data_IF_990942669400
#
_entry.id   IF_990942669400
#
_cell.length_a   1.000
_cell.length_b   1.000
_cell.length_c   1.000
_cell.angle_alpha   90.00
_cell.angle_beta   90.00
_cell.angle_gamma   90.00
#
_symmetry.space_group_name_H-M   'P 1'
#
loop_
_entity.id
_entity.type
_entity.pdbx_description
1 polymer ?
#
# COMPACT_ATOMS: atom_id res chain seq x y z
N UNK A 1 -5.35 18.48 17.65
CA UNK A 1 -5.99 17.44 17.16
C UNK A 1 -6.21 15.74 15.97
N UNK A 2 -6.33 14.99 16.49
CA UNK A 2 -6.33 13.78 15.85
C UNK A 2 -7.40 13.72 14.81
N UNK A 3 -7.46 14.09 13.18
CA UNK A 3 -8.04 14.54 11.96
C UNK A 3 -8.61 12.94 11.61
N UNK A 4 -9.65 12.37 12.50
CA UNK A 4 -10.23 11.09 11.25
C UNK A 4 -10.58 11.22 10.53
N UNK A 5 -9.71 12.37 8.93
CA UNK A 5 -10.05 12.97 8.16
C UNK A 5 -9.05 11.96 7.55
N UNK A 6 -9.42 11.10 6.02
CA UNK A 6 -8.54 10.15 5.40
C UNK A 6 -7.56 10.94 4.50
N UNK A 7 -6.61 10.34 4.32
CA UNK A 7 -5.09 10.54 3.42
C UNK A 7 -5.19 11.44 2.32
N UNK A 8 -6.10 11.40 1.79
CA UNK A 8 -6.60 12.30 0.84
C UNK A 8 -7.14 13.94 1.13
N UNK A 9 -7.99 14.15 1.94
CA UNK A 9 -8.30 15.21 2.65
C UNK A 9 -7.09 15.74 3.48
N UNK A 10 -6.18 14.82 3.89
CA UNK A 10 -5.16 15.63 4.52
C UNK A 10 -3.65 16.26 3.43
N UNK A 11 -3.57 15.93 2.25
CA UNK A 11 -3.34 15.92 1.04
C UNK A 11 -3.79 17.55 0.81
N UNK A 12 -5.10 18.01 1.05
CA UNK A 12 -5.97 18.98 0.32
C UNK A 12 -5.68 19.69 1.51
N UNK A 13 -5.73 20.11 2.68
CA UNK A 13 -5.59 20.42 3.64
C UNK A 13 -3.97 21.17 3.37
N UNK A 14 -2.89 20.31 3.11
CA UNK A 14 -1.43 20.74 3.07
C UNK A 14 -1.51 21.31 1.32
N UNK A 15 -2.10 20.66 0.75
CA UNK A 15 -2.24 21.99 -0.71
C UNK A 15 -2.98 23.21 -0.41
N UNK A 16 -4.06 23.63 0.17
CA UNK A 16 -4.93 24.51 0.78
C UNK A 16 -3.57 25.40 1.67
N UNK A 17 -2.93 24.93 2.33
CA UNK A 17 -1.96 25.72 2.94
C UNK A 17 -0.92 26.21 2.11
N UNK A 18 -0.56 25.79 1.55
CA UNK A 18 0.58 26.05 0.51
C UNK A 18 -0.05 27.07 -0.55
N UNK A 19 -0.85 27.18 -1.03
CA UNK A 19 -1.79 27.66 -1.76
C UNK A 19 -2.13 29.30 -1.32
N UNK A 20 -2.40 29.07 0.18
CA UNK A 20 -2.75 30.64 0.94
C UNK A 20 -1.53 30.92 1.24
N UNK A 21 -0.11 30.75 0.92
CA UNK A 21 0.98 31.06 1.68
C UNK A 21 1.88 31.69 0.21
N UNK A 22 1.16 31.28 -0.65
CA UNK A 22 1.67 32.03 -2.31
C UNK A 22 3.20 31.19 -2.21
N UNK A 23 3.07 29.82 -1.72
CA UNK A 23 4.36 28.84 -1.88
C UNK A 23 4.39 27.85 -3.38
N UNK A 24 5.14 27.89 -3.67
CA UNK A 24 5.52 26.96 -4.95
C UNK A 24 5.21 25.63 -4.13
N UNK A 25 4.29 24.46 -4.89
CA UNK A 25 3.41 23.11 -4.81
C UNK A 25 4.71 22.38 -5.06
N UNK A 26 6.05 23.16 -5.38
CA UNK A 26 7.34 22.16 -5.98
C UNK A 26 8.00 21.52 -4.17
N UNK A 27 7.45 22.63 -3.47
CA UNK A 27 8.52 22.17 -2.46
C UNK A 27 7.84 20.72 -1.62
N UNK A 28 6.50 20.55 -1.86
CA UNK A 28 6.02 19.40 -0.80
C UNK A 28 6.38 17.93 -1.51
N UNK A 29 7.28 17.34 -0.54
CA UNK A 29 7.81 15.66 -0.93
C UNK A 29 6.98 14.78 -1.72
N UNK A 30 5.51 14.72 -1.08
CA UNK A 30 4.74 13.96 -2.07
C UNK A 30 4.72 14.02 -3.14
N UNK A 31 4.61 15.49 -3.56
CA UNK A 31 4.42 16.23 -5.24
C UNK A 31 6.24 15.51 -5.79
N UNK A 32 6.89 15.66 -5.40
CA UNK A 32 8.04 16.23 -5.65
C UNK A 32 8.15 14.12 -6.09
N UNK A 33 7.85 13.24 -5.49
CA UNK A 33 8.10 12.22 -5.19
C UNK A 33 6.87 11.44 -6.63
N UNK A 34 6.14 12.14 -6.67
CA UNK A 34 4.83 11.41 -8.24
C UNK A 34 5.91 12.00 -9.25
N UNK A 35 6.21 13.46 -9.17
CA UNK A 35 6.84 13.75 -10.38
C UNK A 35 8.52 13.61 -10.95
N UNK A 36 8.99 12.76 -10.09
CA UNK A 36 10.31 12.10 -10.09
C UNK A 36 9.97 10.98 -10.46
N UNK A 37 9.07 10.13 -9.95
CA UNK A 37 8.18 8.89 -10.72
C UNK A 37 7.66 9.48 -12.01
N UNK A 38 7.06 10.01 -12.69
CA UNK A 38 6.44 10.40 -13.72
C UNK A 38 7.59 10.30 -14.54
N UNK A 39 8.70 11.35 -14.56
CA UNK A 39 9.99 11.68 -14.95
C UNK A 39 10.59 10.58 -15.98
N UNK A 40 10.55 9.65 -14.55
CA UNK A 40 11.65 8.08 -14.80
C UNK A 40 10.06 7.60 -16.43
N UNK A 41 9.38 7.30 -16.20
CA UNK A 41 8.74 6.93 -16.81
C UNK A 41 8.29 7.29 -18.17
N UNK A 42 8.20 8.77 -18.25
CA UNK A 42 8.74 9.78 -19.46
C UNK A 42 9.68 9.18 -20.31
N UNK A 43 10.67 8.67 -19.96
CA UNK A 43 11.79 8.41 -20.46
C UNK A 43 12.41 7.04 -20.97
N UNK A 44 11.22 6.31 -20.70
CA UNK A 44 11.11 4.97 -21.23
C UNK A 44 10.76 5.14 -22.72
N UNK A 45 10.54 4.10 -23.44
CA UNK A 45 9.73 3.92 -24.86
C UNK A 45 9.02 2.71 -24.82
N UNK A 46 7.74 2.97 -25.60
CA UNK A 46 6.47 2.68 -25.14
C UNK A 46 6.43 1.32 -25.45
N UNK A 47 6.96 0.57 -26.12
CA UNK A 47 7.32 -1.13 -25.79
C UNK A 47 7.73 -1.51 -25.00
N UNK A 48 8.82 -0.85 -24.07
CA UNK A 48 9.49 -1.42 -23.07
C UNK A 48 8.54 -0.83 -21.84
N UNK A 49 8.06 0.37 -22.20
CA UNK A 49 6.65 0.78 -21.13
C UNK A 49 5.62 0.25 -21.00
N UNK A 50 5.24 -0.75 -21.94
CA UNK A 50 3.83 -1.38 -21.81
C UNK A 50 3.97 -3.26 -21.32
N UNK A 51 5.17 -3.46 -21.66
CA UNK A 51 5.89 -4.50 -20.47
C UNK A 51 5.42 -4.69 -19.29
N UNK A 52 6.51 -3.37 -18.67
CA UNK A 52 6.52 -3.02 -17.55
C UNK A 52 5.01 -3.05 -17.17
N UNK A 53 4.27 -2.22 -17.71
CA UNK A 53 2.51 -2.06 -17.74
C UNK A 53 2.18 -3.89 -16.73
N UNK A 54 2.27 -4.16 -18.02
CA UNK A 54 1.80 -5.65 -17.45
C UNK A 54 2.26 -6.61 -16.61
N UNK A 55 3.36 -6.16 -16.24
CA UNK A 55 3.99 -6.85 -15.10
C UNK A 55 3.49 -6.09 -13.69
N UNK A 56 3.64 -4.99 -13.52
CA UNK A 56 2.72 -4.85 -12.73
C UNK A 56 1.16 -4.88 -12.36
N UNK A 57 0.40 -5.10 -13.49
CA UNK A 57 -0.60 -5.54 -13.63
C UNK A 57 -0.62 -6.92 -13.18
N UNK A 58 0.22 -7.54 -13.61
CA UNK A 58 0.44 -9.41 -13.21
C UNK A 58 -0.04 -9.18 -11.13
N UNK A 59 1.61 -8.76 -11.13
CA UNK A 59 1.60 -8.42 -9.33
C UNK A 59 0.70 -7.73 -8.69
N UNK A 60 -0.13 -6.34 -9.11
CA UNK A 60 -1.53 -6.14 -8.33
C UNK A 60 -2.47 -7.21 -8.19
N UNK A 61 -2.57 -8.19 -9.38
CA UNK A 61 -3.55 -9.06 -8.85
C UNK A 61 -3.17 -10.09 -8.47
N UNK A 62 -1.62 -10.45 -8.39
CA UNK A 62 -0.90 -11.74 -7.36
C UNK A 62 -1.01 -11.52 -6.12
N UNK A 63 -1.17 -9.91 -5.50
CA UNK A 63 -1.03 -10.08 -4.56
C UNK A 63 -2.82 -10.36 -3.41
N UNK A 64 -3.51 -10.78 -4.05
CA UNK A 64 -4.46 -11.50 -3.02
C UNK A 64 -4.58 -12.66 -2.51
N UNK A 65 -2.54 -13.39 -2.39
CA UNK A 65 -2.76 -14.03 -1.37
C UNK A 65 -2.48 -14.15 0.01
N UNK A 66 -2.17 -12.51 -0.01
CA UNK A 66 -1.63 -11.85 1.22
C UNK A 66 -3.12 -11.86 2.95
N UNK A 67 -4.04 -11.53 2.04
CA UNK A 67 -5.72 -11.67 2.77
C UNK A 67 -5.99 -13.17 3.20
N UNK A 68 -5.79 -13.80 1.98
CA UNK A 68 -6.34 -15.80 2.56
C UNK A 68 -5.22 -16.12 3.61
N UNK A 69 -3.81 -15.62 3.65
CA UNK A 69 -2.98 -15.90 4.48
C UNK A 69 -3.23 -15.73 6.61
N UNK A 70 -3.56 -14.10 6.14
CA UNK A 70 -3.70 -13.28 7.11
C UNK A 70 -4.99 -14.27 7.77
N UNK A 71 -6.26 -14.09 6.89
CA UNK A 71 -7.44 -14.66 7.64
C UNK A 71 -7.62 -16.26 7.93
N UNK A 72 -6.40 -17.38 7.66
CA UNK A 72 -6.64 -18.84 8.12
C UNK A 72 -5.64 -18.61 9.32
N UNK A 73 -4.79 -17.30 9.54
CA UNK A 73 -4.28 -17.23 11.01
C UNK A 73 -5.08 -17.49 12.51
N UNK A 74 -6.31 -16.94 12.44
CA UNK A 74 -6.61 -17.58 13.48
C UNK A 74 -7.50 -18.79 13.62
N UNK A 75 -7.86 -19.59 12.17
CA UNK A 75 -8.19 -21.08 12.35
C UNK A 75 -7.05 -21.98 13.06
N UNK A 76 -6.03 -21.46 12.36
CA UNK A 76 -4.58 -22.33 12.88
C UNK A 76 -4.56 -22.20 14.70
N UNK A 77 -4.77 -21.17 14.72
CA UNK A 77 -4.46 -20.77 16.51
C UNK A 77 -5.85 -21.80 16.99
N UNK A 78 -6.99 -21.40 16.72
CA UNK A 78 -7.78 -22.38 17.39
C UNK A 78 -7.89 -23.79 16.90
N UNK A 79 -7.26 -24.55 15.82
CA UNK A 79 -7.37 -26.25 15.89
C UNK A 79 -6.04 -26.42 17.01
N UNK A 80 -5.06 -25.82 17.20
CA UNK A 80 -3.47 -25.85 18.51
C UNK A 80 -4.26 -25.05 19.90
N UNK A 81 -5.67 -24.35 19.82
CA UNK A 81 -6.17 -23.94 21.09
C UNK A 81 -5.70 -24.62 22.17
N UNK A 82 -5.99 -25.63 23.01
CA UNK A 82 -5.42 -26.61 23.83
C UNK A 82 -3.97 -26.66 24.20
N UNK A 83 -2.92 -27.09 23.11
CA UNK A 83 -1.41 -26.69 23.17
C UNK A 83 -1.18 -25.45 23.74
N UNK A 84 -1.58 -24.40 22.72
CA UNK A 84 -1.27 -22.98 22.80
C UNK A 84 -1.77 -22.33 24.12
N UNK A 85 -3.06 -22.95 24.88
CA UNK A 85 -3.39 -22.62 26.39
C UNK A 85 -2.43 -22.90 27.27
N UNK A 86 -2.33 -24.21 26.97
CA UNK A 86 -0.87 -24.93 27.99
C UNK A 86 0.13 -24.05 28.32
N UNK A 87 0.46 -23.55 26.87
CA UNK A 87 2.17 -23.25 26.99
C UNK A 87 1.93 -21.73 27.45
N UNK A 88 0.65 -20.98 27.06
CA UNK A 88 0.65 -19.10 27.21
C UNK A 88 0.62 -18.88 28.29
N UNK A 89 -0.50 -19.87 29.40
CA UNK A 89 -0.94 -19.53 30.50
C UNK A 89 -0.37 -20.63 31.53
N UNK A 90 1.11 -21.19 31.22
CA UNK A 90 1.65 -22.20 32.34
C UNK A 90 2.09 -21.57 33.67
N UNK A 91 1.41 -21.72 34.32
CA UNK A 91 1.96 -21.58 36.14
C UNK A 91 1.75 -19.90 36.16
N UNK A 92 0.69 -19.32 35.89
CA UNK A 92 0.37 -18.00 36.29
C UNK A 92 1.18 -17.20 35.23
N UNK A 93 1.73 -17.87 34.01
CA UNK A 93 2.28 -16.93 33.28
C UNK A 93 2.25 -15.48 32.47
N UNK A 94 2.53 -14.55 32.06
CA UNK A 94 1.88 -13.67 31.23
C UNK A 94 2.44 -13.83 30.21
N UNK A 95 3.01 -14.92 29.29
CA UNK A 95 3.83 -15.59 28.31
C UNK A 95 2.48 -15.05 26.85
N UNK A 96 1.08 -14.87 27.42
CA UNK A 96 -0.02 -14.68 26.19
C UNK A 96 -0.47 -13.25 26.09
N UNK A 97 -0.10 -12.23 27.49
CA UNK A 97 -0.18 -10.66 27.30
C UNK A 97 1.14 -10.64 25.65
N UNK A 98 2.35 -11.17 25.71
CA UNK A 98 3.81 -11.46 25.10
C UNK A 98 2.88 -11.79 23.23
N UNK A 99 2.46 -12.54 23.50
CA UNK A 99 2.06 -13.52 22.48
C UNK A 99 0.68 -12.50 21.62
N UNK A 100 -0.27 -11.67 22.45
CA UNK A 100 -1.52 -11.30 21.75
C UNK A 100 -0.33 -10.02 21.27
N UNK A 101 0.08 -9.10 21.94
CA UNK A 101 0.73 -8.27 21.39
C UNK A 101 1.44 -8.40 20.11
N UNK A 102 2.21 -9.44 20.06
CA UNK A 102 3.39 -9.50 18.82
C UNK A 102 2.88 -10.19 17.96
N UNK A 103 1.39 -10.78 17.87
CA UNK A 103 0.38 -11.46 16.31
C UNK A 103 -0.29 -10.59 16.16
N UNK A 104 -0.89 -9.55 17.19
CA UNK A 104 -1.50 -7.69 16.76
C UNK A 104 -0.74 -7.24 15.91
N UNK A 105 0.60 -6.42 16.38
CA UNK A 105 1.65 -6.27 15.82
C UNK A 105 1.60 -6.46 14.43
N UNK A 106 2.22 -8.07 14.20
CA UNK A 106 2.65 -8.62 13.14
C UNK A 106 1.08 -8.42 12.09
N UNK A 107 0.13 -8.72 12.57
CA UNK A 107 -1.11 -8.71 12.15
C UNK A 107 -1.17 -7.29 11.24
N UNK A 108 -1.38 -6.11 12.11
CA UNK A 108 -1.12 -4.99 11.96
C UNK A 108 -0.06 -4.00 10.18
N UNK A 109 1.11 -4.97 11.01
CA UNK A 109 2.15 -4.44 10.05
C UNK A 109 1.66 -5.20 8.68
N UNK A 110 1.67 -6.62 8.43
CA UNK A 110 1.15 -6.94 7.58
C UNK A 110 0.27 -6.26 6.58
N UNK A 111 -1.00 -6.02 6.93
CA UNK A 111 -2.40 -5.37 6.87
C UNK A 111 -1.39 -3.83 6.14
N UNK A 112 -0.88 -3.46 6.70
CA UNK A 112 -0.77 -2.22 6.51
C UNK A 112 0.10 -1.94 5.14
N UNK A 113 1.53 -2.55 5.54
CA UNK A 113 2.56 -2.95 3.97
C UNK A 113 1.77 -3.54 3.00
N UNK A 114 0.77 -4.42 2.92
CA UNK A 114 0.17 -5.03 1.60
C UNK A 114 -0.96 -4.08 1.25
N UNK A 115 -1.45 -2.99 2.18
CA UNK A 115 -2.25 -1.37 1.57
C UNK A 115 -1.35 -0.50 1.15
N UNK A 116 -0.48 -0.28 1.94
CA UNK A 116 0.75 0.68 1.71
C UNK A 116 1.14 -0.16 0.14
N UNK A 117 1.84 -1.07 -0.14
CA UNK A 117 2.30 -1.47 -1.37
C UNK A 117 1.19 -1.89 -2.89
N UNK A 118 -0.05 -1.73 -2.12
CA UNK A 118 -1.58 -1.94 -3.56
C UNK A 118 -1.66 -0.80 -4.01
N UNK A 119 -1.38 0.85 -2.85
CA UNK A 119 -1.34 1.95 -2.90
C UNK A 119 -0.46 2.54 -3.97
N UNK A 120 0.60 2.26 -3.94
CA UNK A 120 1.76 2.42 -4.75
C UNK A 120 1.86 2.13 -5.75
N UNK A 121 1.63 0.37 -6.05
CA UNK A 121 1.39 0.01 -7.29
C UNK A 121 -0.05 0.60 -8.05
N UNK A 122 -1.12 0.91 -7.69
CA UNK A 122 -1.92 1.78 -8.39
C UNK A 122 -1.42 2.74 -8.93
N UNK A 123 -0.72 3.93 -8.30
CA UNK A 123 -0.13 5.18 -8.71
C UNK A 123 0.77 4.60 -9.53
N UNK A 124 1.75 3.97 -9.61
CA UNK A 124 2.76 3.69 -10.68
C UNK A 124 1.97 2.95 -11.91
N UNK A 125 0.80 2.37 -11.98
CA UNK A 125 0.13 2.14 -12.88
C UNK A 125 -0.70 2.90 -14.00
N UNK A 126 -1.11 3.91 -12.67
CA UNK A 126 -1.68 5.07 -13.41
C UNK A 126 -1.10 6.23 -14.31
N UNK A 127 -0.16 6.18 -13.75
CA UNK A 127 0.99 6.86 -14.20
C UNK A 127 1.34 6.31 -15.41
N UNK A 128 1.49 5.53 -15.45
CA UNK A 128 2.35 4.73 -16.93
C UNK A 128 0.92 4.51 -17.70
N UNK A 129 -0.40 4.13 -17.45
CA UNK A 129 -1.15 4.55 -18.50
C UNK A 129 -1.75 5.65 -19.09
N UNK A 130 -1.51 6.69 -18.27
CA UNK A 130 -1.74 8.02 -18.74
C UNK A 130 -0.52 8.58 -20.12
N UNK A 131 0.52 8.12 -19.30
CA UNK A 131 2.14 8.31 -20.53
C UNK A 131 1.57 7.75 -21.66
N UNK A 132 1.32 6.05 -21.41
CA UNK A 132 0.45 5.38 -23.22
C UNK A 132 -0.36 6.06 -23.71
N UNK A 133 -0.98 6.48 -23.06
CA UNK A 133 -2.56 7.05 -23.63
C UNK A 133 -2.05 8.35 -24.42
N UNK A 134 -1.18 9.08 -23.40
CA UNK A 134 -0.66 10.62 -24.35
C UNK A 134 0.15 9.97 -25.50
N UNK A 135 1.01 9.25 -25.61
CA UNK A 135 1.58 8.42 -26.64
C UNK A 135 0.62 8.05 -28.24
N UNK A 136 -0.82 7.93 -27.33
CA UNK A 136 -1.68 7.19 -28.13
C UNK A 136 -1.25 5.88 -28.85
N UNK A 137 -0.36 5.08 -27.50
CA UNK A 137 0.07 3.55 -28.11
C UNK A 137 -1.44 2.63 -27.10
N UNK A 138 -2.43 3.53 -26.90
CA UNK A 138 -3.40 2.21 -26.13
C UNK A 138 -4.53 3.22 -26.54
N UNK A 139 -5.51 2.39 -27.67
CA UNK A 139 -6.70 2.50 -27.59
C UNK A 139 -7.46 2.54 -26.56
N UNK A 140 -8.26 2.96 -25.79
CA UNK A 140 -9.30 2.61 -25.00
C UNK A 140 -10.20 1.73 -25.62
N UNK A 141 -10.73 0.44 -24.88
CA UNK A 141 -11.86 -0.09 -25.08
C UNK A 141 -12.95 1.08 -25.05
N UNK A 142 -13.80 1.42 -25.35
CA UNK A 142 -15.12 1.74 -25.42
C UNK A 142 -15.90 0.96 -23.86
#
# INVERSE_FOLDING_TARGET
MFSLRGDAHKIYLQLKKVSYKDRSFKCMKKLKEVEEIQNFYSSIDSDTLKKIYYCMLKEKNGSGIIPIIISSGPWLFFLFSKQLQDFLFKDGSLLWVVFVLTYISILAISVFLHFHEKSWAFVHIEIIQEILNERKEIREKD
#
